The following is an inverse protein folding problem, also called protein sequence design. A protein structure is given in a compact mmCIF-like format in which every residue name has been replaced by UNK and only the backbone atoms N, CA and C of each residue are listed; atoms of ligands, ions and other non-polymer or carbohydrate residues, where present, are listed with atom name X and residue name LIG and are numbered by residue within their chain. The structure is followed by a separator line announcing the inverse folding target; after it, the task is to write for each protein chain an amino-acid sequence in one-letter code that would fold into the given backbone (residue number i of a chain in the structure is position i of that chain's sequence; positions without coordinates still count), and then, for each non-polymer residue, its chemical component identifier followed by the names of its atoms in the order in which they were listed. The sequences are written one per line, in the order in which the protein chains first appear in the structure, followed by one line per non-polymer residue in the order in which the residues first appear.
data_IF_224121529198
#
_entry.id   IF_224121529198
#
_cell.length_a   1.000
_cell.length_b   1.000
_cell.length_c   1.000
_cell.angle_alpha   90.00
_cell.angle_beta   90.00
_cell.angle_gamma   90.00
#
_symmetry.space_group_name_H-M   'P 1'
#
loop_
_entity.id
_entity.type
_entity.pdbx_description
1 polymer ?
#
# COMPACT_ATOMS: atom_id res chain seq x y z
N UNK A 1 7.00 13.11 -1.54
CA UNK A 1 7.53 11.57 -1.46
C UNK A 1 6.38 10.70 -1.67
N UNK A 2 4.85 10.68 -1.63
CA UNK A 2 4.04 9.76 -2.45
C UNK A 2 4.36 9.14 -3.90
N UNK A 3 4.63 10.53 -4.32
CA UNK A 3 5.24 10.71 -5.94
C UNK A 3 6.32 9.56 -6.34
N UNK A 4 7.68 10.01 -5.42
CA UNK A 4 8.55 9.19 -5.49
C UNK A 4 8.48 7.65 -4.69
N UNK A 5 7.22 7.03 -3.81
CA UNK A 5 6.92 5.90 -3.42
C UNK A 5 6.40 4.97 -4.41
N UNK A 6 5.28 6.26 -5.19
CA UNK A 6 4.56 5.27 -6.67
C UNK A 6 5.66 5.00 -7.68
N UNK A 7 6.65 5.98 -7.75
CA UNK A 7 7.65 5.71 -8.76
C UNK A 7 8.82 4.81 -8.58
N UNK A 8 8.95 4.28 -7.50
CA UNK A 8 9.58 3.08 -7.12
C UNK A 8 8.90 1.57 -6.99
N UNK A 9 7.81 2.01 -6.47
CA UNK A 9 6.58 0.22 -6.25
C UNK A 9 6.84 0.16 -7.79
N UNK A 10 6.61 1.17 -9.22
CA UNK A 10 6.55 0.61 -9.92
C UNK A 10 7.52 -0.05 -10.81
N UNK A 11 8.83 0.81 -10.30
CA UNK A 11 9.67 -0.16 -10.69
C UNK A 11 10.09 -1.36 -9.79
N UNK A 12 9.91 -1.92 -8.84
CA UNK A 12 10.21 -2.59 -8.01
C UNK A 12 9.29 -3.99 -8.70
N UNK A 13 7.80 -3.58 -9.23
CA UNK A 13 7.34 -4.42 -9.89
C UNK A 13 7.86 -5.27 -11.23
N UNK A 14 7.92 -4.06 -11.80
CA UNK A 14 9.02 -4.13 -12.89
C UNK A 14 10.44 -5.18 -12.99
N UNK A 15 10.85 -5.15 -11.85
CA UNK A 15 12.04 -5.95 -11.57
C UNK A 15 11.70 -7.65 -11.11
N UNK A 16 10.63 -7.82 -10.12
CA UNK A 16 10.04 -8.55 -10.03
C UNK A 16 9.39 -9.75 -11.46
N UNK A 17 9.20 -8.75 -12.54
CA UNK A 17 8.27 -9.13 -13.54
C UNK A 17 9.57 -9.73 -14.13
N UNK A 18 10.79 -9.24 -14.32
CA UNK A 18 11.72 -9.69 -14.86
C UNK A 18 12.99 -10.34 -14.54
N UNK A 19 12.16 -11.36 -13.33
CA UNK A 19 13.08 -12.10 -12.25
C UNK A 19 14.36 -11.65 -11.64
N UNK A 20 14.44 -10.23 -11.34
CA UNK A 20 15.52 -9.60 -11.35
C UNK A 20 15.09 -8.69 -9.80
N UNK A 21 15.34 -9.78 -8.57
CA UNK A 21 15.23 -9.95 -7.15
C UNK A 21 16.27 -8.28 -6.66
N UNK A 22 17.47 -8.33 -7.08
CA UNK A 22 18.13 -8.06 -6.07
C UNK A 22 18.27 -6.43 -6.50
N UNK A 23 17.88 -6.10 -7.48
CA UNK A 23 17.40 -4.30 -7.94
C UNK A 23 16.40 -4.29 -6.67
N UNK A 24 15.57 -5.04 -6.70
CA UNK A 24 14.17 -4.56 -6.45
C UNK A 24 14.51 -4.55 -4.47
N UNK A 25 15.62 -5.18 -3.87
CA UNK A 25 15.43 -4.73 -2.76
C UNK A 25 16.13 -4.02 -2.68
N UNK A 26 17.17 -2.89 -3.17
CA UNK A 26 17.16 -1.87 -2.71
C UNK A 26 16.32 -0.81 -3.03
N UNK A 27 15.65 -0.62 -3.94
CA UNK A 27 14.70 -0.39 -3.93
C UNK A 27 13.46 0.06 -2.95
N UNK A 28 12.71 -1.51 -2.61
CA UNK A 28 12.01 -1.30 -1.60
C UNK A 28 12.60 -0.97 -0.33
N UNK A 29 14.05 -1.18 0.22
CA UNK A 29 14.42 -0.89 1.10
C UNK A 29 14.08 1.43 1.03
N UNK A 30 14.29 1.73 0.11
CA UNK A 30 14.37 3.03 -0.11
C UNK A 30 12.93 3.52 0.22
N UNK A 31 11.76 2.82 -0.07
CA UNK A 31 10.52 3.02 -0.42
C UNK A 31 10.09 2.96 1.19
N UNK A 32 10.90 2.06 1.97
CA UNK A 32 10.89 1.78 3.53
C UNK A 32 11.35 3.12 4.30
N UNK A 33 12.14 4.06 3.70
CA UNK A 33 12.37 5.31 4.50
C UNK A 33 11.89 6.74 3.77
N UNK A 34 11.01 6.31 2.43
CA UNK A 34 9.99 6.72 2.40
C UNK A 34 8.94 7.50 2.88
N UNK A 35 8.74 6.06 3.43
CA UNK A 35 7.67 5.48 4.48
C UNK A 35 7.18 5.79 5.81
N UNK A 36 8.72 6.03 6.22
CA UNK A 36 9.09 6.52 7.39
C UNK A 36 9.23 7.94 7.39
N UNK A 37 9.81 8.59 6.47
CA UNK A 37 9.30 10.18 6.07
C UNK A 37 8.17 10.84 6.56
N UNK A 38 7.00 9.92 5.59
CA UNK A 38 5.76 10.00 6.08
C UNK A 38 5.19 10.05 7.20
N UNK A 39 5.65 9.06 7.80
CA UNK A 39 5.37 8.43 9.21
C UNK A 39 5.71 9.83 9.88
N UNK A 40 6.94 10.44 9.50
CA UNK A 40 7.44 11.29 11.22
C UNK A 40 6.94 12.86 10.44
N UNK A 41 6.39 12.84 8.98
CA UNK A 41 5.70 13.95 8.98
C UNK A 41 4.66 14.43 10.03
N UNK A 42 3.91 13.21 10.48
CA UNK A 42 2.49 13.40 11.47
C UNK A 42 3.12 14.25 12.82
N UNK A 43 4.10 14.27 13.42
CA UNK A 43 4.69 14.77 14.57
C UNK A 43 3.84 16.20 14.37
N UNK A 44 4.39 16.82 13.16
CA UNK A 44 4.14 18.52 13.19
C UNK A 44 2.41 18.74 13.29
N UNK A 45 2.20 17.76 12.67
CA UNK A 45 0.21 17.63 12.52
C UNK A 45 -0.44 17.65 13.42
N UNK A 46 0.31 16.68 14.56
CA UNK A 46 0.15 16.41 15.95
C UNK A 46 0.17 17.83 16.65
N UNK A 47 0.83 18.73 16.48
CA UNK A 47 0.94 19.84 17.17
C UNK A 47 -0.29 20.71 16.87
N UNK A 48 -1.09 20.50 16.39
CA UNK A 48 -2.60 21.18 15.88
C UNK A 48 -3.45 20.83 17.07
N UNK A 49 -3.98 21.47 17.80
CA UNK A 49 -4.84 21.26 18.51
C UNK A 49 -6.28 21.66 18.17
N UNK A 50 -7.50 20.90 18.58
CA UNK A 50 -8.71 20.82 18.09
C UNK A 50 -9.38 22.06 17.98
N UNK A 51 -8.94 23.56 18.79
CA UNK A 51 -9.71 23.98 19.16
C UNK A 51 -8.99 25.74 17.68
N UNK A 52 -7.83 25.57 17.19
CA UNK A 52 -6.75 26.18 16.01
C UNK A 52 -7.34 25.41 15.00
N UNK A 53 -7.41 23.89 14.80
CA UNK A 53 -8.46 22.83 13.55
C UNK A 53 -9.51 24.05 13.28
N UNK A 54 -10.64 23.86 13.95
CA UNK A 54 -12.27 24.56 13.82
C UNK A 54 -11.81 25.92 13.25
N UNK A 55 -10.82 26.74 13.64
CA UNK A 55 -10.81 28.20 13.11
C UNK A 55 -10.24 28.13 11.37
N UNK A 56 -9.88 27.51 10.86
CA UNK A 56 -9.35 27.20 9.46
C UNK A 56 -10.25 25.89 8.77
N UNK A 57 -11.06 25.08 9.73
CA UNK A 57 -11.61 23.93 8.63
C UNK A 57 -12.77 24.22 7.51
N UNK A 58 -12.95 25.24 8.02
CA UNK A 58 -14.57 25.86 6.72
C UNK A 58 -13.72 26.20 5.31
N UNK A 59 -12.39 26.29 5.78
CA UNK A 59 -11.84 26.93 4.56
C UNK A 59 -11.20 25.57 3.64
N UNK A 60 -11.16 24.30 3.93
CA UNK A 60 -10.60 23.38 3.59
C UNK A 60 -12.06 22.70 2.72
N UNK A 61 -13.13 22.91 2.68
CA UNK A 61 -14.28 22.80 1.53
C UNK A 61 -14.70 21.23 2.23
N UNK A 62 -14.53 20.76 0.60
CA UNK A 62 -14.45 19.32 0.69
C UNK A 62 -13.69 18.48 0.41
N UNK A 63 -12.36 19.34 0.76
CA UNK A 63 -11.24 18.51 0.81
C UNK A 63 -11.05 17.21 1.59
N UNK A 64 -10.59 16.04 0.80
CA UNK A 64 -10.00 14.98 1.42
C UNK A 64 -8.82 14.09 0.95
N UNK A 65 -8.23 13.40 2.88
CA UNK A 65 -7.40 12.37 1.99
C UNK A 65 -7.84 11.34 1.28
N UNK A 66 -9.27 10.96 0.83
CA UNK A 66 -9.51 10.10 -0.63
C UNK A 66 -9.59 10.44 -1.29
N UNK A 67 -9.05 11.81 -1.64
CA UNK A 67 -8.75 12.41 -3.27
C UNK A 67 -7.43 12.13 -3.12
N UNK A 68 -6.37 11.36 -2.43
CA UNK A 68 -5.04 11.50 -2.95
C UNK A 68 -4.83 10.86 -3.63
N UNK A 69 -5.03 10.61 -5.06
CA UNK A 69 -4.63 9.78 -6.15
C UNK A 69 -3.23 8.73 -5.91
N UNK A 70 -1.51 9.79 -5.51
CA UNK A 70 -1.19 8.36 -5.16
C UNK A 70 -1.27 7.73 -4.11
N UNK A 71 -1.67 8.18 -3.05
CA UNK A 71 -2.54 7.19 -1.81
C UNK A 71 -3.14 5.89 -2.64
N UNK A 72 -3.93 6.59 -3.60
CA UNK A 72 -5.02 5.13 -4.11
C UNK A 72 -4.29 4.38 -4.79
N UNK A 73 -2.87 4.68 -5.42
CA UNK A 73 -1.85 3.94 -6.16
C UNK A 73 -0.92 2.90 -5.49
N UNK A 74 -0.44 3.56 -4.10
CA UNK A 74 0.35 2.87 -3.04
C UNK A 74 -0.52 1.77 -2.80
N UNK A 75 -1.81 2.10 -2.16
CA UNK A 75 -2.34 0.73 -1.94
C UNK A 75 -2.55 -0.01 -2.75
N UNK A 76 -2.78 0.04 -4.08
CA UNK A 76 -3.16 -1.12 -5.20
C UNK A 76 -1.67 -1.35 -5.41
N UNK A 77 -0.79 -1.10 -5.65
CA UNK A 77 0.24 -1.64 -5.31
C UNK A 77 0.88 -2.68 -4.12
N UNK A 78 0.21 -2.44 -2.80
CA UNK A 78 0.38 -2.88 -1.80
C UNK A 78 -0.70 -3.94 -1.44
N UNK A 79 -1.38 -4.27 -2.68
CA UNK A 79 -2.84 -5.35 -2.57
C UNK A 79 -4.43 -4.77 -2.22
N UNK A 80 -4.23 -3.73 -1.54
CA UNK A 80 -5.32 -3.08 -0.65
C UNK A 80 -6.39 -2.99 -2.07
N UNK A 81 -7.18 -3.45 -2.68
CA UNK A 81 -7.68 -3.21 -3.46
C UNK A 81 -9.45 -2.66 -2.90
N UNK A 82 -9.40 -1.89 -3.52
CA UNK A 82 -11.08 -1.07 -2.86
C UNK A 82 -11.38 -0.63 -4.75
N UNK A 83 -12.14 -1.06 -5.47
CA UNK A 83 -12.57 -0.03 -6.14
C UNK A 83 -13.63 0.88 -6.36
N UNK A 84 -14.11 0.83 -5.05
CA UNK A 84 -15.26 2.15 -4.62
C UNK A 84 -14.45 3.07 -4.43
N UNK A 85 -13.08 3.05 -3.93
CA UNK A 85 -12.12 4.19 -3.80
C UNK A 85 -11.73 5.11 -5.38
N UNK A 86 -12.10 4.35 -6.25
CA UNK A 86 -11.55 5.42 -7.60
C UNK A 86 -12.56 6.04 -8.07
N UNK A 87 -14.17 5.86 -7.64
CA UNK A 87 -15.16 6.69 -7.54
C UNK A 87 -14.77 8.20 -7.66
N UNK A 88 -14.37 8.34 -6.86
CA UNK A 88 -13.70 10.01 -6.40
C UNK A 88 -12.97 11.19 -7.37
N UNK A 89 -12.65 9.93 -8.39
CA UNK A 89 -11.57 10.21 -9.54
C UNK A 89 -12.61 10.52 -10.81
N UNK A 90 -14.18 10.19 -11.11
CA UNK A 90 -14.58 9.58 -12.23
C UNK A 90 -14.71 11.30 -12.85
N UNK A 91 -14.75 12.37 -12.53
CA UNK A 91 -14.26 13.45 -13.16
C UNK A 91 -12.99 14.12 -13.51
N UNK A 92 -11.84 12.84 -13.07
CA UNK A 92 -10.87 13.16 -13.63
C UNK A 92 -10.10 11.99 -14.32
N UNK A 93 -10.25 12.08 -15.63
CA UNK A 93 -10.06 10.83 -16.77
C UNK A 93 -8.30 10.51 -16.79
N UNK A 94 -7.51 10.84 -16.44
CA UNK A 94 -6.22 10.40 -16.29
C UNK A 94 -5.93 9.95 -15.21
N UNK A 95 -6.15 10.63 -14.12
CA UNK A 95 -5.93 10.08 -12.36
C UNK A 95 -7.25 8.39 -12.60
N UNK A 96 -8.36 8.39 -12.89
CA UNK A 96 -8.79 7.83 -13.00
C UNK A 96 -8.69 6.35 -14.13
N UNK A 97 -8.32 6.60 -15.27
CA UNK A 97 -7.83 5.78 -15.76
C UNK A 97 -6.56 5.18 -15.54
N UNK A 98 -5.46 5.67 -14.83
CA UNK A 98 -4.06 5.31 -14.34
C UNK A 98 -4.61 4.34 -13.21
N UNK A 99 -5.62 4.66 -12.13
CA UNK A 99 -6.46 3.97 -11.05
C UNK A 99 -6.72 2.43 -11.45
N UNK A 100 -7.51 2.66 -12.66
CA UNK A 100 -8.06 1.74 -12.84
C UNK A 100 -7.15 0.50 -13.92
N UNK A 101 -6.37 0.63 -13.84
CA UNK A 101 -5.28 0.46 -14.80
C UNK A 101 -4.37 -0.92 -13.63
N UNK A 102 -4.33 0.27 -12.40
CA UNK A 102 -3.27 -0.07 -11.26
C UNK A 102 -4.49 -1.38 -10.34
N UNK A 103 -6.15 -0.85 -9.99
CA UNK A 103 -6.91 -1.65 -9.67
C UNK A 103 -6.66 -3.37 -10.85
N UNK A 104 -6.95 -3.16 -11.94
CA UNK A 104 -6.86 -4.38 -12.26
C UNK A 104 -5.86 -5.15 -12.78
N UNK A 105 -4.36 -4.88 -12.33
CA UNK A 105 -3.13 -5.40 -12.61
C UNK A 105 -2.51 -5.68 -11.30
N UNK A 106 -1.93 -6.99 -11.21
CA UNK A 106 -1.67 -7.64 -10.21
C UNK A 106 -0.42 -6.93 -8.88
N UNK A 107 -0.75 -6.74 -7.35
CA UNK A 107 0.40 -6.28 -6.47
C UNK A 107 1.16 -6.82 -6.69
N UNK A 108 2.58 -5.87 -5.87
CA UNK A 108 3.66 -6.22 -5.72
C UNK A 108 4.07 -7.75 -5.34
N UNK A 109 2.85 -7.84 -4.10
CA UNK A 109 2.52 -9.37 -3.44
C UNK A 109 2.00 -10.42 -4.65
N UNK A 110 1.29 -10.10 -5.13
CA UNK A 110 0.83 -10.84 -6.55
C UNK A 110 1.83 -11.53 -7.09
N UNK A 111 2.43 -10.31 -7.98
CA UNK A 111 4.29 -10.59 -8.63
C UNK A 111 4.90 -11.71 -8.25
N UNK A 112 5.15 -11.40 -6.62
CA UNK A 112 6.10 -12.18 -6.25
C UNK A 112 5.67 -13.45 -5.80
N UNK A 113 4.23 -13.74 -5.73
CA UNK A 113 3.71 -15.58 -6.04
C UNK A 113 3.75 -15.60 -7.57
N UNK A 114 3.76 -15.20 -8.62
CA UNK A 114 3.66 -15.36 -9.85
C UNK A 114 5.74 -15.56 -9.84
N UNK A 115 6.35 -14.89 -9.43
CA UNK A 115 7.42 -15.23 -9.55
C UNK A 115 8.16 -16.67 -8.65
N UNK A 116 7.89 -16.58 -7.29
CA UNK A 116 7.90 -17.88 -6.80
C UNK A 116 7.11 -19.10 -7.61
N UNK A 117 6.08 -18.98 -8.59
CA UNK A 117 5.42 -20.48 -9.11
C UNK A 117 6.45 -20.40 -10.33
N UNK A 118 7.20 -19.35 -11.09
CA UNK A 118 7.66 -19.83 -12.03
C UNK A 118 9.25 -19.82 -11.48
N UNK A 119 9.73 -19.69 -10.21
CA UNK A 119 11.03 -20.85 -9.78
C UNK A 119 10.69 -22.08 -9.36
N UNK A 120 9.54 -22.36 -9.52
CA UNK A 120 9.57 -23.94 -8.89
C UNK A 120 8.98 -24.40 -7.68
N UNK A 121 8.88 -22.85 -6.99
CA UNK A 121 7.39 -23.30 -5.53
C UNK A 121 6.32 -23.84 -6.14
N UNK A 122 5.64 -24.30 -5.21
CA UNK A 122 4.26 -25.14 -5.27
C UNK A 122 3.51 -23.80 -4.99
N UNK A 123 3.15 -22.82 -5.64
CA UNK A 123 2.22 -21.84 -5.26
C UNK A 123 0.87 -22.22 -6.04
N UNK A 124 -0.49 -22.64 -5.21
CA UNK A 124 -1.80 -22.27 -5.80
C UNK A 124 -1.82 -21.64 -7.25
N UNK A 125 -2.62 -22.43 -7.99
CA UNK A 125 -2.92 -21.88 -9.60
C UNK A 125 -3.93 -20.68 -9.25
N UNK A 126 -4.84 -21.41 -8.22
CA UNK A 126 -5.89 -19.72 -7.47
C UNK A 126 -5.08 -18.31 -6.92
N UNK A 127 -4.16 -18.42 -6.89
CA UNK A 127 -3.49 -17.87 -6.13
C UNK A 127 -2.90 -16.42 -7.03
N UNK A 128 -2.28 -17.48 -8.25
CA UNK A 128 -1.74 -17.02 -9.45
C UNK A 128 -2.25 -16.56 -10.76
N UNK A 129 -4.01 -17.16 -10.91
CA UNK A 129 -4.97 -17.20 -11.79
C UNK A 129 -5.72 -16.21 -11.58
N UNK A 130 -6.07 -14.91 -10.52
CA UNK A 130 -6.97 -14.56 -9.87
C UNK A 130 -8.04 -13.35 -10.57
N UNK A 131 -8.73 -13.08 -9.94
CA UNK A 131 -9.65 -11.29 -10.31
C UNK A 131 -8.64 -10.63 -9.62
N UNK A 132 -7.39 -10.06 -10.06
CA UNK A 132 -6.53 -8.74 -9.69
C UNK A 132 -7.36 -7.22 -9.11
N UNK A 133 -8.51 -7.70 -9.31
CA UNK A 133 -9.63 -6.48 -8.84
C UNK A 133 -10.00 -6.45 -7.29
N UNK A 134 -9.92 -7.85 -7.20
CA UNK A 134 -10.15 -8.16 -5.73
C UNK A 134 -9.28 -7.96 -4.58
N UNK A 135 -9.32 -8.00 -2.85
CA UNK A 135 -8.69 -8.13 -1.90
C UNK A 135 -7.90 -9.85 -2.19
N UNK A 136 -6.54 -10.05 -2.07
CA UNK A 136 -6.27 -11.11 -1.74
C UNK A 136 -6.57 -12.13 -0.31
N UNK A 137 -7.05 -13.41 -0.75
CA UNK A 137 -7.36 -14.26 0.04
C UNK A 137 -6.37 -15.11 0.46
N UNK A 138 -6.36 -15.52 1.55
CA UNK A 138 -4.88 -16.22 2.17
C UNK A 138 -5.25 -18.01 1.45
N UNK A 139 -3.90 -18.04 1.40
CA UNK A 139 -4.43 -19.72 0.85
C UNK A 139 -3.87 -20.60 1.38
N UNK A 140 -4.19 -21.73 2.37
CA UNK A 140 -2.68 -22.43 2.98
C UNK A 140 -2.35 -23.24 2.07
N UNK A 141 -2.01 -23.20 0.71
CA UNK A 141 -0.69 -23.47 -0.03
C UNK A 141 0.13 -22.81 -0.03
N UNK A 142 -0.52 -21.25 0.14
CA UNK A 142 0.90 -20.23 -0.11
C UNK A 142 1.17 -20.13 1.04
N UNK A 143 0.62 -20.50 2.56
CA UNK A 143 1.58 -20.39 3.67
C UNK A 143 2.43 -21.59 3.72
N UNK A 144 2.90 -22.60 3.08
CA UNK A 144 3.45 -24.12 2.88
C UNK A 144 4.50 -23.52 2.13
N UNK A 145 4.78 -22.73 0.86
CA UNK A 145 5.27 -22.31 0.28
C UNK A 145 6.09 -21.06 1.20
N UNK A 146 5.90 -20.02 1.80
CA UNK A 146 6.57 -19.39 3.00
C UNK A 146 7.17 -19.82 3.72
N UNK A 147 6.64 -21.15 4.69
CA UNK A 147 7.10 -21.61 5.38
C UNK A 147 8.28 -23.15 5.28
N UNK A 148 8.36 -23.21 3.44
CA UNK A 148 9.39 -23.41 3.38
C UNK A 148 10.30 -22.39 2.88
N UNK A 149 10.17 -21.83 2.48
CA UNK A 149 11.18 -20.24 2.35
C UNK A 149 12.07 -19.89 3.76
N UNK A 150 11.20 -19.74 4.73
CA UNK A 150 11.21 -19.54 5.97
C UNK A 150 12.51 -20.83 6.89
N UNK A 151 11.62 -21.86 6.74
CA UNK A 151 12.62 -23.15 7.15
C UNK A 151 13.92 -23.34 6.56
N UNK A 152 13.81 -22.55 5.18
CA UNK A 152 15.33 -23.00 4.55
C UNK A 152 15.99 -21.51 3.72
N UNK A 153 16.29 -20.82 4.21
CA UNK A 153 16.53 -19.51 4.20
C UNK A 153 18.24 -19.27 3.24
N UNK A 154 18.96 -20.38 3.36
CA UNK A 154 20.52 -20.48 3.01
C UNK A 154 19.91 -20.84 1.07
N UNK A 155 19.08 -21.68 1.08
CA UNK A 155 18.58 -22.51 0.21
C UNK A 155 17.91 -21.90 -0.65
N UNK A 156 16.95 -20.56 -0.36
CA UNK A 156 16.20 -19.52 -1.34
C UNK A 156 16.18 -18.14 -0.71
N UNK A 157 17.88 -17.58 -0.64
CA UNK A 157 18.19 -16.30 -0.14
C UNK A 157 17.19 -15.11 -0.43
N UNK A 158 17.17 -15.55 -1.98
CA UNK A 158 16.27 -14.05 -2.68
C UNK A 158 14.93 -14.66 -2.59
N UNK A 159 14.28 -15.22 -2.40
CA UNK A 159 12.71 -15.23 -2.17
C UNK A 159 12.85 -15.03 -0.35
N UNK A 160 13.58 -15.07 0.48
CA UNK A 160 13.81 -15.23 1.78
C UNK A 160 14.05 -13.74 2.23
N UNK A 161 15.12 -12.73 0.94
CA UNK A 161 15.19 -11.20 1.67
C UNK A 161 13.83 -10.81 0.67
N UNK A 162 13.02 -10.94 -0.07
CA UNK A 162 12.12 -10.65 -1.24
C UNK A 162 10.83 -10.85 0.11
N UNK A 163 11.35 -11.54 1.13
CA UNK A 163 9.68 -11.41 2.20
C UNK A 163 10.07 -10.73 2.67
N UNK A 164 11.43 -11.03 3.39
CA UNK A 164 11.62 -9.23 4.72
C UNK A 164 11.12 -8.11 4.28
N UNK A 165 11.63 -7.86 2.84
CA UNK A 165 11.89 -6.52 2.56
C UNK A 165 9.91 -6.30 2.23
N UNK A 166 9.39 -7.25 2.21
CA UNK A 166 7.89 -6.84 1.72
C UNK A 166 7.01 -6.86 3.00
N UNK A 167 7.41 -7.53 4.38
CA UNK A 167 7.54 -7.21 5.49
C UNK A 167 7.72 -5.87 6.09
N UNK A 168 8.47 -5.11 5.74
CA UNK A 168 9.77 -4.02 6.13
C UNK A 168 8.47 -2.64 5.40
N UNK A 169 8.02 -3.35 4.13
CA UNK A 169 6.86 -2.26 3.72
C UNK A 169 5.57 -2.27 4.29
N UNK A 170 5.25 -3.28 4.30
CA UNK A 170 3.99 -3.90 5.09
C UNK A 170 3.74 -3.15 6.45
N UNK A 171 4.68 -3.08 7.44
CA UNK A 171 4.97 -2.75 8.65
C UNK A 171 4.63 -1.19 8.77
N UNK A 172 5.41 -0.43 7.89
CA UNK A 172 5.59 0.92 7.84
C UNK A 172 4.19 1.70 6.98
N UNK A 173 3.76 1.21 6.23
CA UNK A 173 2.37 1.68 5.74
C UNK A 173 1.33 1.12 6.84
N UNK A 174 1.56 0.39 7.21
CA UNK A 174 0.39 -0.08 8.48
C UNK A 174 0.40 0.79 9.57
N UNK A 175 2.24 1.77 9.89
CA UNK A 175 2.09 2.31 10.87
C UNK A 175 1.80 3.79 10.73
N UNK A 176 1.86 3.65 9.36
CA UNK A 176 1.41 5.39 9.26
C UNK A 176 0.08 5.83 9.04
N UNK A 177 -0.81 4.26 8.58
CA UNK A 177 -2.77 4.48 8.87
C UNK A 177 -2.93 4.37 10.39
N UNK A 178 -2.27 3.57 11.16
CA UNK A 178 -2.84 3.44 12.05
C UNK A 178 -2.27 5.04 12.99
N UNK A 179 -1.52 5.97 12.59
CA UNK A 179 -1.00 7.02 12.91
C UNK A 179 -2.06 8.02 12.43
N UNK A 180 -1.63 8.41 11.42
CA UNK A 180 -3.41 9.32 10.54
C UNK A 180 -4.54 8.94 11.58
N UNK A 181 -5.28 7.88 11.50
CA UNK A 181 -6.34 7.60 12.40
C UNK A 181 -6.12 8.34 13.96
N UNK A 182 -5.18 8.01 14.31
CA UNK A 182 -5.21 8.66 16.17
C UNK A 182 -4.48 10.46 15.86
N UNK A 183 -4.48 10.33 14.82
CA UNK A 183 -4.20 11.86 14.84
C UNK A 183 -5.65 12.83 14.42
N UNK A 184 -5.81 11.98 13.21
CA UNK A 184 -8.00 12.10 13.28
C UNK A 184 -8.11 12.39 14.18
N UNK A 185 -8.66 11.32 15.06
CA UNK A 185 -9.18 10.94 16.18
C UNK A 185 -8.85 12.40 17.35
N UNK A 186 -8.01 12.25 17.78
CA UNK A 186 -7.53 13.14 18.42
C UNK A 186 -7.64 14.91 17.91
N UNK A 187 -7.55 15.43 16.99
CA UNK A 187 -7.84 16.74 15.80
C UNK A 187 -9.69 16.70 16.18
N UNK A 188 -10.40 15.97 15.27
CA UNK A 188 -11.53 15.72 14.75
C UNK A 188 -12.33 15.59 15.54
N UNK A 189 -12.14 14.24 16.43
CA UNK A 189 -12.62 13.56 16.90
C UNK A 189 -14.15 12.42 16.31
N UNK A 190 -15.62 12.66 17.16
CA UNK A 190 -15.94 12.08 16.16
C UNK A 190 -17.06 12.94 15.34
N UNK A 191 -16.48 14.48 14.94
CA UNK A 191 -17.30 14.91 14.21
C UNK A 191 -16.88 14.57 12.88
N UNK A 192 -18.31 14.74 11.39
CA UNK A 192 -18.28 14.39 10.43
C UNK A 192 -16.65 15.40 9.68
N UNK A 193 -15.98 14.17 8.81
CA UNK A 193 -14.65 15.09 8.16
C UNK A 193 -15.26 15.81 6.84
N UNK A 194 -14.32 16.74 6.40
CA UNK A 194 -14.72 17.38 5.57
C UNK A 194 -14.97 16.85 4.37
N UNK A 195 -14.66 15.89 4.31
CA UNK A 195 -14.77 14.63 3.01
C UNK A 195 -16.21 14.46 2.56
N UNK A 196 -17.23 14.40 4.06
CA UNK A 196 -18.32 13.46 3.88
C UNK A 196 -17.89 12.48 4.73
N UNK A 197 -17.14 11.86 5.34
CA UNK A 197 -16.68 10.71 6.23
C UNK A 197 -17.16 10.79 7.08
N UNK A 198 -17.49 9.20 7.57
CA UNK A 198 -18.18 9.46 9.10
C UNK A 198 -17.80 9.60 10.77
N UNK A 199 -16.24 10.47 10.53
CA UNK A 199 -15.52 10.68 11.48
C UNK A 199 -14.62 9.21 11.92
N UNK A 200 -14.42 9.15 12.96
CA UNK A 200 -13.45 7.55 12.92
C UNK A 200 -14.68 6.67 13.82
N UNK A 201 -15.34 5.84 13.45
CA UNK A 201 -15.93 4.90 13.59
C UNK A 201 -15.00 4.24 14.10
N UNK A 202 -14.63 3.61 15.40
CA UNK A 202 -13.71 2.55 15.48
C UNK A 202 -15.11 1.28 15.81
#
# INVERSE_FOLDING_TARGET
WMKLAVHELRAAVAHVQADELSPCFKILARVKQVQRMLFEQWAVLETLTPSEYVQFRNVLGAASGFQSHQFRMIEFYFGNKDARSIGVFANHEVEYAELQRLLNAPSLYDEFLIYLARHGFDVPAESVNRDWSQPYTPQPGVIQVFKQIYDNPHEHWDAYEMCEKLVDVEEQFSLWRFRHVKTVERIIGFKTGTGGSSGVPF
#
